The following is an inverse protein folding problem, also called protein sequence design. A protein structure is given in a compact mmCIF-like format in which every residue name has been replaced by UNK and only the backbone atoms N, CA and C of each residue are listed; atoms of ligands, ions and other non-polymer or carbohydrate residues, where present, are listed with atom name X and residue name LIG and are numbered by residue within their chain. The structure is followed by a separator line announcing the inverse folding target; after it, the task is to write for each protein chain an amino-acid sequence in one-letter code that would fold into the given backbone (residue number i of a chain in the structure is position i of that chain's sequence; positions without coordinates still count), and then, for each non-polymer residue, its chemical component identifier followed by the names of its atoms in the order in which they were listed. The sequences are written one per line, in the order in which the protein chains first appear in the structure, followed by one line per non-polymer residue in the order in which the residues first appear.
data_IF_199163500023
#
_entry.id   IF_199163500023
#
_cell.length_a   1.000
_cell.length_b   1.000
_cell.length_c   1.000
_cell.angle_alpha   90.00
_cell.angle_beta   90.00
_cell.angle_gamma   90.00
#
_symmetry.space_group_name_H-M   'P 1'
#
loop_
_entity.id
_entity.type
_entity.pdbx_description
1 polymer ?
#
# COMPACT_ATOMS: atom_id res chain seq x y z
N UNK A 1 9.08 6.02 29.70
CA UNK A 1 10.21 5.33 28.94
C UNK A 1 9.88 4.25 28.48
N UNK A 2 8.88 4.35 27.16
CA UNK A 2 8.38 3.51 26.62
C UNK A 2 8.78 3.50 25.48
N UNK A 3 9.64 4.56 24.74
CA UNK A 3 9.61 4.98 23.42
C UNK A 3 10.23 3.72 22.74
N UNK A 4 11.81 3.32 23.34
CA UNK A 4 12.55 2.14 23.60
C UNK A 4 11.87 0.72 22.98
N UNK A 5 11.09 0.35 23.97
CA UNK A 5 10.10 -0.46 23.68
C UNK A 5 9.09 -0.61 22.67
N UNK A 6 8.43 0.34 22.04
CA UNK A 6 7.75 0.44 20.69
C UNK A 6 8.87 0.30 19.30
N UNK A 7 10.35 0.15 19.39
CA UNK A 7 11.25 -0.04 18.45
C UNK A 7 11.46 -1.69 18.72
N UNK A 8 11.61 -2.03 20.45
CA UNK A 8 11.63 -3.55 19.97
C UNK A 8 10.40 -4.27 19.50
N UNK A 9 9.24 -3.82 19.58
CA UNK A 9 8.01 -4.36 19.63
C UNK A 9 7.80 -4.10 17.79
N UNK A 10 8.34 -3.32 17.02
CA UNK A 10 8.47 -3.72 15.65
C UNK A 10 9.85 -4.47 14.60
N UNK A 11 10.45 -4.97 16.15
CA UNK A 11 11.72 -6.38 15.74
C UNK A 11 10.78 -7.59 16.02
N UNK A 12 9.49 -7.60 16.52
CA UNK A 12 9.06 -8.73 16.97
C UNK A 12 7.83 -8.83 16.45
N UNK A 13 7.42 -7.91 15.06
CA UNK A 13 6.48 -8.20 13.90
C UNK A 13 6.95 -9.42 13.18
N UNK A 14 6.05 -11.23 13.63
CA UNK A 14 6.79 -12.32 13.12
C UNK A 14 7.13 -13.46 14.29
N UNK A 15 7.38 -13.04 15.27
CA UNK A 15 7.83 -13.58 16.42
C UNK A 15 6.37 -14.39 17.17
N UNK A 16 7.06 -15.39 17.64
CA UNK A 16 6.01 -15.85 17.89
C UNK A 16 5.10 -15.57 19.73
N UNK A 17 5.58 -14.55 19.87
CA UNK A 17 5.35 -13.95 21.10
C UNK A 17 4.28 -12.79 20.65
N UNK A 18 3.42 -12.84 20.70
CA UNK A 18 1.96 -11.90 20.17
C UNK A 18 1.25 -10.75 20.17
N UNK A 19 2.59 -10.01 21.49
CA UNK A 19 1.92 -9.06 21.81
C UNK A 19 2.23 -7.38 20.99
N UNK A 20 2.16 -7.89 19.26
CA UNK A 20 2.35 -6.79 18.87
C UNK A 20 1.21 -6.06 18.33
N UNK A 21 -0.02 -6.50 18.14
CA UNK A 21 -1.22 -6.47 17.91
C UNK A 21 -2.51 -7.22 19.15
N UNK A 22 -2.67 -5.82 19.94
CA UNK A 22 -3.94 -5.73 20.34
C UNK A 22 -4.89 -5.29 20.10
N UNK A 23 -6.35 -6.43 19.79
CA UNK A 23 -7.38 -6.09 19.67
C UNK A 23 -8.53 -5.89 20.87
N UNK A 24 -8.82 -4.65 20.80
CA UNK A 24 -9.94 -4.47 21.59
C UNK A 24 -11.48 -4.84 21.06
N UNK A 25 -11.91 -5.79 21.61
CA UNK A 25 -13.35 -6.19 21.38
C UNK A 25 -13.52 -7.03 20.54
N UNK A 26 -14.69 -7.65 20.01
CA UNK A 26 -15.06 -8.67 19.46
C UNK A 26 -15.71 -8.52 17.82
N UNK A 27 -14.94 -7.20 17.64
CA UNK A 27 -15.51 -6.60 16.24
C UNK A 27 -14.84 -7.22 15.24
N UNK A 28 -15.20 -7.34 14.04
CA UNK A 28 -14.24 -7.76 12.86
C UNK A 28 -13.50 -6.05 12.49
N UNK A 29 -12.33 -6.37 12.06
CA UNK A 29 -11.02 -5.17 11.78
C UNK A 29 -10.99 -5.28 10.55
N UNK A 30 -10.40 -4.08 10.37
CA UNK A 30 -9.55 -4.00 8.91
C UNK A 30 -8.18 -3.14 9.29
N UNK A 31 -6.77 -3.85 8.72
CA UNK A 31 -5.73 -3.61 8.56
C UNK A 31 -4.84 -3.43 7.69
N UNK A 32 -3.49 -2.89 6.89
CA UNK A 32 -2.56 -2.92 6.20
C UNK A 32 -1.61 -3.31 6.80
N UNK A 33 -0.75 -4.67 6.75
CA UNK A 33 0.83 -4.67 7.70
C UNK A 33 1.09 -5.87 6.87
N UNK A 34 2.30 -5.86 6.51
CA UNK A 34 3.07 -4.41 6.35
C UNK A 34 2.81 -3.91 4.66
N UNK A 35 2.78 -2.65 4.97
CA UNK A 35 2.92 -2.19 3.30
C UNK A 35 4.76 -1.13 2.46
N UNK A 36 4.91 -2.09 2.22
CA UNK A 36 6.04 -1.10 1.44
C UNK A 36 6.42 -0.87 0.51
N UNK A 37 6.76 0.34 -0.09
CA UNK A 37 7.15 1.25 -1.51
C UNK A 37 8.29 1.70 -1.07
N UNK A 38 9.49 0.84 -2.37
CA UNK A 38 10.49 1.08 -2.30
C UNK A 38 11.00 1.68 -4.23
N UNK A 39 10.98 2.70 -3.86
CA UNK A 39 11.49 3.42 -4.96
C UNK A 39 13.08 3.84 -5.50
N UNK A 40 13.62 2.69 -6.67
CA UNK A 40 14.76 2.81 -6.84
C UNK A 40 15.14 4.16 -7.76
N UNK A 41 16.75 4.37 -7.89
CA UNK A 41 16.84 5.85 -8.87
C UNK A 41 15.80 5.64 -9.81
N UNK A 42 15.69 7.22 -10.13
CA UNK A 42 15.10 7.31 -11.20
C UNK A 42 15.37 8.24 -11.96
N UNK A 43 15.57 9.05 -13.09
CA UNK A 43 15.77 9.59 -13.80
C UNK A 43 14.87 10.86 -14.89
N UNK A 44 15.24 11.78 -14.18
CA UNK A 44 13.80 13.05 -15.22
C UNK A 44 14.74 13.83 -15.49
N UNK A 45 14.43 14.33 -17.10
CA UNK A 45 15.36 15.45 -18.16
C UNK A 45 14.27 16.15 -18.32
N UNK A 46 14.38 17.49 -18.19
CA UNK A 46 13.49 18.72 -18.35
C UNK A 46 14.17 19.19 -19.43
N UNK A 47 13.17 19.49 -20.96
CA UNK A 47 13.79 20.37 -21.68
C UNK A 47 12.78 21.84 -21.37
N UNK A 48 14.15 22.90 -21.56
CA UNK A 48 13.78 24.04 -22.23
C UNK A 48 13.19 24.72 -23.05
N UNK A 49 12.16 24.35 -23.72
CA UNK A 49 11.45 24.50 -25.04
C UNK A 49 10.08 25.26 -24.26
N UNK A 50 9.40 25.87 -25.32
CA UNK A 50 7.69 26.61 -25.35
C UNK A 50 7.07 25.91 -24.31
N UNK A 51 6.98 24.75 -24.09
CA UNK A 51 6.12 23.58 -23.56
C UNK A 51 6.66 23.00 -22.39
N UNK A 52 7.79 23.65 -21.49
CA UNK A 52 8.57 23.22 -20.53
C UNK A 52 8.45 21.23 -20.14
N UNK A 53 8.72 20.64 -21.58
CA UNK A 53 8.54 19.01 -21.47
C UNK A 53 9.68 18.68 -20.31
N UNK A 54 8.75 17.23 -19.96
CA UNK A 54 9.57 16.59 -19.15
C UNK A 54 9.65 15.43 -19.25
N UNK A 55 10.64 14.31 -19.27
CA UNK A 55 10.48 12.87 -19.40
C UNK A 55 10.72 12.21 -18.05
N UNK A 56 10.29 11.07 -17.60
CA UNK A 56 11.37 10.94 -16.66
C UNK A 56 11.04 8.89 -16.91
N UNK A 57 11.93 8.62 -16.46
CA UNK A 57 12.31 6.61 -16.05
C UNK A 57 12.30 6.67 -14.92
N UNK A 58 11.41 5.37 -14.22
CA UNK A 58 11.17 5.35 -12.58
C UNK A 58 11.04 4.08 -12.45
N UNK A 59 11.88 3.36 -11.37
CA UNK A 59 11.92 1.86 -10.51
C UNK A 59 10.91 1.86 -9.36
N UNK A 60 10.24 0.95 -9.31
CA UNK A 60 9.31 0.60 -7.65
C UNK A 60 9.10 -0.79 -7.44
N UNK A 61 9.29 -1.01 -6.28
CA UNK A 61 8.96 -2.43 -6.09
C UNK A 61 7.80 -1.94 -5.27
N UNK A 62 6.44 -2.85 -4.36
CA UNK A 62 5.52 -2.42 -3.94
C UNK A 62 4.97 -4.06 -3.35
N UNK A 63 4.65 -3.67 -2.13
CA UNK A 63 4.21 -5.07 -1.27
C UNK A 63 2.93 -4.70 -0.06
N UNK A 64 2.21 -5.18 -0.16
CA UNK A 64 0.78 -5.30 0.44
C UNK A 64 0.30 -6.07 1.05
N UNK A 65 -0.18 -6.04 2.27
CA UNK A 65 -0.51 -7.41 2.89
C UNK A 65 -1.82 -6.78 3.57
N UNK A 66 -3.09 -6.77 3.52
CA UNK A 66 -4.35 -6.32 3.79
C UNK A 66 -5.48 -7.30 4.20
N UNK A 67 -5.83 -6.78 5.19
CA UNK A 67 -6.70 -7.60 5.90
C UNK A 67 -7.86 -6.87 5.85
N UNK A 68 -9.75 -7.00 5.79
CA UNK A 68 -10.27 -6.55 5.35
C UNK A 68 -11.66 -7.32 5.84
N UNK A 69 -12.60 -6.69 6.94
CA UNK A 69 -13.36 -7.56 8.35
C UNK A 69 -12.83 -8.96 8.42
N UNK A 70 -11.86 -9.28 8.90
CA UNK A 70 -11.03 -9.94 9.76
C UNK A 70 -11.56 -10.10 11.11
N UNK A 71 -12.22 -11.48 11.61
CA UNK A 71 -12.33 -11.89 13.01
C UNK A 71 -10.82 -11.82 13.93
N UNK A 72 -10.77 -11.35 14.83
CA UNK A 72 -10.12 -11.05 15.84
C UNK A 72 -9.33 -12.42 16.57
N UNK A 73 -10.36 -13.58 16.87
CA UNK A 73 -10.29 -14.12 17.72
C UNK A 73 -9.61 -15.31 16.29
N UNK A 74 -10.29 -15.10 15.48
CA UNK A 74 -9.56 -16.44 13.79
C UNK A 74 -8.14 -16.11 13.67
N UNK A 75 -7.95 -14.48 14.02
CA UNK A 75 -6.99 -14.05 13.48
C UNK A 75 -5.49 -14.24 14.56
N UNK A 76 -5.47 -13.98 16.07
CA UNK A 76 -4.82 -14.61 16.98
C UNK A 76 -4.60 -16.38 16.78
N UNK A 77 -5.83 -16.66 17.18
CA UNK A 77 -5.52 -18.19 16.69
C UNK A 77 -4.75 -18.52 15.33
N UNK A 78 -4.69 -18.28 14.33
CA UNK A 78 -3.94 -18.40 12.68
C UNK A 78 -2.55 -17.87 13.23
N UNK A 79 -2.50 -16.83 13.78
CA UNK A 79 -1.21 -15.92 13.66
C UNK A 79 -0.45 -16.01 15.04
N UNK A 80 -0.74 -16.29 16.25
CA UNK A 80 -0.46 -16.73 17.62
C UNK A 80 -0.21 -18.50 17.87
N UNK A 81 -1.09 -18.98 17.12
CA UNK A 81 -1.35 -20.58 17.76
C UNK A 81 -1.85 -20.62 19.39
N UNK A 82 -2.71 -19.41 19.34
CA UNK A 82 -3.33 -19.20 20.61
C UNK A 82 -4.75 -20.40 21.28
N UNK A 83 -4.92 -21.00 21.27
CA UNK A 83 -6.14 -21.82 22.16
C UNK A 83 -6.97 -20.99 22.32
N UNK A 84 -8.14 -21.07 21.89
CA UNK A 84 -9.58 -20.70 21.80
C UNK A 84 -10.08 -21.63 23.34
N UNK A 85 -9.87 -20.94 24.19
CA UNK A 85 -10.22 -21.49 25.46
C UNK A 85 -12.07 -21.57 26.04
N UNK A 86 -12.79 -21.06 25.15
CA UNK A 86 -13.83 -21.34 25.21
C UNK A 86 -14.59 -21.69 23.64
N UNK A 87 -15.70 -22.16 23.52
CA UNK A 87 -16.95 -22.13 22.40
C UNK A 87 -16.70 -20.80 21.79
N UNK A 88 -16.20 -20.92 20.71
CA UNK A 88 -16.79 -19.58 19.65
C UNK A 88 -17.76 -19.47 18.58
N UNK A 89 -18.28 -18.87 18.05
CA UNK A 89 -18.91 -18.67 16.81
C UNK A 89 -18.97 -17.53 16.37
N UNK A 90 -18.87 -16.94 14.62
CA UNK A 90 -18.57 -15.97 13.76
C UNK A 90 -19.29 -16.18 12.90
N UNK A 91 -19.89 -14.83 12.39
CA UNK A 91 -20.40 -15.55 10.63
C UNK A 91 -20.02 -13.80 10.43
N UNK A 92 -19.23 -13.64 9.05
CA UNK A 92 -18.96 -13.01 8.26
C UNK A 92 -19.36 -13.00 6.60
N UNK A 93 -19.81 -12.02 5.93
CA UNK A 93 -20.58 -11.95 4.49
C UNK A 93 -19.31 -11.27 3.47
N UNK A 94 -18.36 -10.49 4.58
CA UNK A 94 -17.20 -9.63 3.23
C UNK A 94 -15.90 -9.59 3.73
N UNK A 95 -15.61 -10.93 3.96
CA UNK A 95 -14.19 -11.22 4.67
C UNK A 95 -13.10 -11.15 3.33
N UNK A 96 -11.84 -10.83 3.46
CA UNK A 96 -11.35 -10.75 2.75
C UNK A 96 -9.77 -10.61 3.22
N UNK A 97 -8.49 -11.44 3.12
CA UNK A 97 -7.08 -10.85 3.04
C UNK A 97 -6.40 -11.18 1.19
N UNK A 98 -5.74 -10.46 1.36
CA UNK A 98 -5.20 -10.11 0.06
C UNK A 98 -3.38 -9.57 0.17
N UNK A 99 -2.75 -10.61 0.10
CA UNK A 99 -1.13 -9.95 -0.03
C UNK A 99 -0.65 -9.91 -1.38
N UNK A 100 0.03 -8.76 -1.86
CA UNK A 100 0.36 -8.72 -3.21
C UNK A 100 1.51 -8.62 -3.51
N UNK A 101 2.74 -8.49 -4.02
CA UNK A 101 4.28 -8.38 -4.02
C UNK A 101 3.95 -7.82 -5.81
N UNK A 102 4.74 -6.56 -6.18
CA UNK A 102 4.62 -6.37 -7.66
C UNK A 102 6.09 -5.80 -7.84
N UNK A 103 6.63 -5.38 -8.97
CA UNK A 103 7.85 -4.85 -9.34
C UNK A 103 7.19 -3.46 -10.44
N UNK A 104 7.46 -2.42 -11.07
CA UNK A 104 6.99 -1.34 -11.73
C UNK A 104 8.45 -0.94 -12.58
N UNK A 105 7.96 -0.79 -13.59
CA UNK A 105 8.57 0.29 -14.79
C UNK A 105 7.90 1.13 -15.47
N UNK A 106 8.31 2.68 -14.70
CA UNK A 106 7.48 3.93 -15.40
C UNK A 106 7.89 4.48 -16.29
N UNK A 107 7.47 4.71 -17.45
CA UNK A 107 7.70 5.87 -17.96
C UNK A 107 6.68 7.24 -18.09
N UNK A 108 7.20 8.24 -17.72
CA UNK A 108 6.19 9.57 -17.15
C UNK A 108 6.33 10.88 -18.23
N UNK A 109 5.59 11.09 -18.72
CA UNK A 109 5.49 12.45 -19.68
C UNK A 109 4.52 13.81 -19.14
N UNK A 110 5.47 15.02 -18.97
CA UNK A 110 4.48 15.90 -18.60
C UNK A 110 4.94 17.05 -19.08
N UNK A 111 4.10 18.06 -19.55
CA UNK A 111 4.04 19.49 -20.35
C UNK A 111 3.73 20.56 -19.84
N UNK A 112 3.56 21.55 -19.56
CA UNK A 112 3.03 22.84 -19.60
C UNK A 112 1.85 22.89 -20.05
N UNK A 113 0.86 22.96 -20.21
CA UNK A 113 -0.68 23.22 -21.03
C UNK A 113 -0.80 25.06 -21.00
N UNK A 114 -0.63 25.26 -20.02
CA UNK A 114 -1.33 26.63 -19.91
C UNK A 114 0.06 27.74 -18.87
N UNK A 115 0.81 28.52 -19.84
CA UNK A 115 1.74 29.98 -19.03
C UNK A 115 1.07 30.99 -19.54
N UNK A 116 0.27 31.77 -18.68
CA UNK A 116 -0.27 32.79 -18.61
C UNK A 116 0.07 34.00 -17.63
N UNK A 117 1.00 34.44 -17.49
CA UNK A 117 1.16 35.49 -16.31
C UNK A 117 1.23 34.46 -14.90
N UNK A 118 1.44 34.59 -13.88
CA UNK A 118 0.68 34.21 -12.83
C UNK A 118 0.33 32.58 -13.06
N UNK A 119 -0.52 32.30 -13.94
CA UNK A 119 -1.15 31.17 -13.81
C UNK A 119 -0.54 30.33 -14.85
N UNK A 120 0.00 29.00 -14.38
CA UNK A 120 0.56 27.53 -14.87
C UNK A 120 -0.05 26.67 -14.52
N UNK A 121 -0.67 25.91 -15.78
CA UNK A 121 -1.29 24.38 -15.42
C UNK A 121 -0.36 23.48 -16.46
N UNK A 122 0.10 22.26 -15.75
CA UNK A 122 0.99 21.16 -16.17
C UNK A 122 -0.18 19.86 -16.09
N UNK A 123 0.15 19.01 -16.78
CA UNK A 123 -0.56 17.42 -17.21
C UNK A 123 0.71 16.49 -17.29
N UNK A 124 0.37 15.49 -16.73
CA UNK A 124 1.28 14.34 -17.38
C UNK A 124 0.50 13.32 -16.93
N UNK A 125 1.27 12.31 -17.71
CA UNK A 125 0.75 11.04 -17.66
C UNK A 125 2.28 10.35 -17.47
N UNK A 126 2.10 9.32 -16.74
CA UNK A 126 2.91 7.70 -16.34
C UNK A 126 2.18 6.30 -17.06
N UNK A 127 2.82 5.71 -18.02
CA UNK A 127 3.25 4.46 -18.18
C UNK A 127 3.67 3.37 -17.69
N UNK A 128 3.02 2.56 -17.25
CA UNK A 128 3.81 1.25 -16.05
C UNK A 128 3.49 -0.04 -17.08
N UNK A 129 5.08 -0.56 -17.18
CA UNK A 129 4.98 -2.08 -17.39
C UNK A 129 5.08 -2.78 -15.64
N UNK A 130 4.01 -3.52 -15.60
CA UNK A 130 3.75 -4.14 -13.87
C UNK A 130 4.66 -5.66 -13.90
N UNK A 131 5.06 -6.10 -13.26
CA UNK A 131 6.12 -7.67 -13.18
C UNK A 131 5.12 -7.98 -11.73
N UNK A 132 4.01 -9.24 -12.03
CA UNK A 132 3.66 -9.80 -10.54
C UNK A 132 4.59 -10.76 -10.21
N UNK A 133 5.15 -10.47 -8.81
CA UNK A 133 5.79 -11.20 -8.31
C UNK A 133 5.02 -12.53 -7.41
N UNK A 134 4.23 -11.97 -6.58
CA UNK A 134 3.98 -12.73 -6.01
C UNK A 134 2.25 -12.37 -5.46
N UNK A 135 1.37 -12.99 -5.41
CA UNK A 135 -0.20 -12.66 -4.65
C UNK A 135 -0.55 -13.80 -3.76
N UNK A 136 -1.72 -14.21 -3.11
CA UNK A 136 -2.13 -14.23 -1.96
C UNK A 136 -3.51 -13.65 -2.23
N UNK A 137 -4.69 -14.35 -2.47
CA UNK A 137 -6.41 -13.82 -1.99
C UNK A 137 -6.90 -14.93 -1.17
N UNK A 138 -7.57 -14.54 -0.41
CA UNK A 138 -8.61 -15.22 0.57
C UNK A 138 -9.85 -14.47 0.60
N UNK A 139 -10.61 -14.61 0.45
CA UNK A 139 -12.20 -14.32 0.19
C UNK A 139 -12.87 -15.53 0.86
N UNK A 140 -13.93 -14.89 2.15
CA UNK A 140 -15.26 -15.21 2.96
C UNK A 140 -16.38 -14.16 1.74
N UNK A 141 -17.46 -14.82 1.40
CA UNK A 141 -18.53 -14.76 0.80
C UNK A 141 -19.26 -14.60 1.68
N UNK A 142 -19.68 -15.94 2.18
CA UNK A 142 -20.64 -16.57 3.86
C UNK A 142 -20.07 -17.26 4.38
N UNK A 143 -19.03 -16.60 5.33
CA UNK A 143 -18.67 -17.70 6.16
C UNK A 143 -19.85 -17.25 7.76
N UNK A 144 -19.78 -18.73 8.10
CA UNK A 144 -21.09 -19.33 9.42
C UNK A 144 -19.57 -20.62 9.71
N UNK A 145 -18.75 -19.70 11.17
CA UNK A 145 -18.15 -20.86 11.58
C UNK A 145 -17.97 -20.94 13.35
N UNK A 146 -18.65 -22.03 13.54
CA UNK A 146 -18.77 -22.34 14.82
C UNK A 146 -17.38 -23.47 15.52
N UNK A 147 -16.32 -22.74 16.85
CA UNK A 147 -15.70 -23.61 17.13
C UNK A 147 -15.68 -24.16 18.34
N UNK A 148 -15.88 -25.20 18.43
CA UNK A 148 -16.09 -26.45 19.75
C UNK A 148 -14.57 -26.56 20.49
N UNK A 149 -14.28 -26.09 21.80
CA UNK A 149 -13.09 -26.49 22.55
C UNK A 149 -12.95 -27.48 22.82
N UNK A 150 -13.96 -28.58 23.26
CA UNK A 150 -13.92 -29.74 24.02
C UNK A 150 -13.04 -31.18 23.19
N UNK A 151 -13.76 -30.50 21.70
CA UNK A 151 -12.95 -31.36 20.54
C UNK A 151 -11.69 -30.34 19.52
N UNK A 152 -11.55 -29.40 19.73
CA UNK A 152 -10.68 -28.47 19.03
C UNK A 152 -10.97 -28.73 17.39
N UNK A 153 -12.84 -28.30 17.27
CA UNK A 153 -12.87 -28.42 15.53
C UNK A 153 -13.97 -27.25 15.92
N UNK A 154 -13.78 -26.85 13.94
CA UNK A 154 -13.85 -25.56 13.50
C UNK A 154 -15.09 -26.38 13.02
N UNK A 155 -16.86 -25.70 13.02
CA UNK A 155 -17.32 -26.37 12.24
C UNK A 155 -18.20 -25.71 11.30
N UNK A 156 -18.09 -25.22 10.24
CA UNK A 156 -18.27 -24.42 8.57
C UNK A 156 -19.85 -25.25 8.54
N UNK A 157 -20.95 -23.98 8.48
CA UNK A 157 -21.98 -24.30 7.82
C UNK A 157 -22.85 -23.33 6.76
N UNK A 158 -22.69 -23.69 5.39
CA UNK A 158 -23.22 -22.58 4.36
C UNK A 158 -22.11 -21.88 4.16
N UNK A 159 -20.93 -22.10 4.23
CA UNK A 159 -19.58 -21.28 3.85
C UNK A 159 -19.22 -21.55 2.59
N UNK A 160 -18.40 -19.95 1.86
CA UNK A 160 -18.20 -20.32 0.53
C UNK A 160 -17.15 -19.33 0.64
N UNK A 161 -15.86 -20.51 0.89
CA UNK A 161 -14.48 -19.59 0.80
C UNK A 161 -13.92 -19.63 -0.23
N UNK A 162 -13.17 -18.72 -0.57
CA UNK A 162 -12.29 -18.35 -2.52
C UNK A 162 -10.81 -18.26 -2.41
N UNK A 163 -9.88 -19.09 -2.30
CA UNK A 163 -8.87 -19.51 -2.25
C UNK A 163 -8.02 -18.95 -3.03
N UNK A 164 -7.34 -17.93 -3.57
CA UNK A 164 -6.51 -17.48 -5.28
C UNK A 164 -4.89 -17.20 -4.89
N UNK A 165 -4.33 -17.79 -5.35
CA UNK A 165 -2.87 -17.51 -5.00
C UNK A 165 -2.15 -17.99 -6.77
N UNK A 166 -0.58 -17.70 -6.79
CA UNK A 166 0.26 -18.04 -7.87
C UNK A 166 1.10 -18.90 -6.92
N UNK A 167 1.55 -20.17 -7.79
CA UNK A 167 2.37 -21.54 -6.87
C UNK A 167 3.35 -21.37 -6.05
N UNK A 168 3.99 -20.29 -5.99
CA UNK A 168 5.34 -19.69 -4.96
C UNK A 168 4.43 -19.77 -4.06
N UNK A 169 3.63 -18.78 -3.81
CA UNK A 169 2.82 -18.35 -2.55
C UNK A 169 2.26 -19.32 -2.21
N UNK A 170 1.47 -20.52 -2.67
CA UNK A 170 0.64 -21.50 -1.88
C UNK A 170 1.43 -22.72 -1.14
N UNK A 171 2.71 -23.13 -1.80
CA UNK A 171 3.67 -24.23 -0.82
C UNK A 171 4.42 -23.63 -0.05
N UNK A 172 4.89 -21.65 0.01
CA UNK A 172 5.42 -21.03 0.87
C UNK A 172 4.58 -20.86 2.13
N UNK A 173 3.34 -20.20 1.71
CA UNK A 173 2.19 -20.09 2.65
C UNK A 173 2.02 -21.34 3.91
N UNK A 174 2.02 -22.85 3.06
CA UNK A 174 1.59 -23.81 4.15
C UNK A 174 2.83 -24.60 4.85
N UNK A 175 4.04 -23.81 4.54
CA UNK A 175 5.29 -24.55 4.94
C UNK A 175 6.32 -23.58 5.99
N UNK A 176 6.00 -22.58 5.91
CA UNK A 176 6.40 -20.99 6.09
C UNK A 176 5.88 -19.93 6.76
N UNK A 177 4.84 -19.99 6.79
CA UNK A 177 4.00 -18.87 6.69
C UNK A 177 4.62 -17.98 5.66
N UNK A 178 4.61 -16.52 5.72
CA UNK A 178 5.05 -15.62 4.42
C UNK A 178 6.31 -15.02 4.83
N UNK A 179 7.08 -15.88 3.61
CA UNK A 179 8.51 -15.80 4.10
C UNK A 179 9.34 -14.49 3.13
N UNK A 180 9.22 -13.05 4.17
CA UNK A 180 9.88 -12.09 3.21
C UNK A 180 11.08 -12.48 2.54
N UNK A 181 11.93 -12.92 2.86
CA UNK A 181 13.25 -13.20 2.60
C UNK A 181 13.05 -13.98 1.74
N UNK A 182 12.15 -14.93 0.88
CA UNK A 182 11.91 -15.41 -0.17
C UNK A 182 11.48 -14.59 -1.35
N UNK A 183 9.95 -13.69 -0.66
CA UNK A 183 9.62 -12.29 -1.43
C UNK A 183 10.52 -11.46 -2.01
N UNK A 184 11.68 -11.57 -1.28
CA UNK A 184 12.49 -10.32 -1.84
C UNK A 184 13.83 -11.16 -3.04
N UNK A 185 14.12 -12.42 -2.94
CA UNK A 185 14.74 -13.35 -3.50
C UNK A 185 13.87 -13.19 -4.89
N UNK A 186 12.41 -13.65 -5.21
CA UNK A 186 11.72 -13.80 -5.99
C UNK A 186 11.52 -12.44 -7.43
N UNK A 187 11.87 -11.38 -6.22
CA UNK A 187 11.92 -10.04 -6.88
C UNK A 187 12.72 -9.58 -8.52
N UNK A 188 14.05 -10.33 -7.76
CA UNK A 188 14.74 -10.70 -9.33
C UNK A 188 14.49 -11.76 -9.94
N UNK A 189 13.68 -12.69 -10.05
CA UNK A 189 13.63 -13.40 -10.68
C UNK A 189 12.71 -13.56 -11.38
N UNK A 190 12.38 -14.62 -12.81
CA UNK A 190 11.08 -14.83 -13.22
C UNK A 190 9.64 -14.27 -12.74
N UNK A 191 9.05 -13.69 -13.93
CA UNK A 191 7.90 -13.07 -12.92
C UNK A 191 6.56 -14.16 -13.55
N UNK A 192 6.02 -14.33 -12.47
CA UNK A 192 4.95 -14.84 -12.66
C UNK A 192 3.60 -14.43 -12.99
N UNK A 193 3.69 -12.68 -13.09
CA UNK A 193 2.58 -12.72 -13.96
C UNK A 193 2.89 -11.26 -14.84
N UNK A 194 2.35 -10.78 -15.41
CA UNK A 194 2.92 -9.15 -16.03
C UNK A 194 1.69 -8.65 -16.56
N UNK A 195 1.34 -7.01 -16.83
CA UNK A 195 0.29 -6.49 -16.99
C UNK A 195 0.79 -4.73 -17.02
N UNK A 196 0.11 -4.21 -17.61
CA UNK A 196 0.34 -2.53 -17.70
C UNK A 196 -0.39 -1.71 -16.65
N UNK A 197 -0.15 -0.27 -16.06
CA UNK A 197 -0.59 0.42 -15.61
C UNK A 197 -0.37 1.67 -16.12
N UNK A 198 -1.07 2.69 -15.58
CA UNK A 198 -1.33 4.22 -16.08
C UNK A 198 -1.51 4.88 -14.91
N UNK A 199 -0.57 6.18 -14.83
CA UNK A 199 -1.27 7.49 -13.87
C UNK A 199 -1.17 8.42 -14.91
N UNK A 200 -2.73 9.59 -14.45
CA UNK A 200 -2.72 10.68 -15.43
C UNK A 200 -3.17 11.91 -14.00
N UNK A 201 -2.18 12.61 -14.50
CA UNK A 201 -2.69 14.44 -12.88
C UNK A 201 -2.68 15.94 -13.61
N UNK A 202 -2.68 16.38 -13.18
CA UNK A 202 -3.20 17.69 -14.07
C UNK A 202 -3.09 18.50 -13.09
N UNK A 203 -1.99 19.66 -12.62
CA UNK A 203 -1.31 20.43 -11.49
C UNK A 203 -1.63 22.08 -11.88
N UNK A 204 -2.43 23.06 -11.01
CA UNK A 204 -2.27 24.04 -11.27
C UNK A 204 -1.61 24.80 -10.49
N UNK A 205 -1.01 25.57 -10.61
CA UNK A 205 -0.24 26.87 -9.92
C UNK A 205 -0.58 27.95 -10.12
N UNK A 206 -0.45 28.55 -9.10
CA UNK A 206 -0.60 30.54 -9.07
C UNK A 206 0.33 31.06 -8.62
N UNK A 207 1.35 31.65 -8.94
CA UNK A 207 2.38 32.68 -8.80
C UNK A 207 1.90 33.86 -7.85
N UNK A 208 2.71 34.59 -6.92
CA UNK A 208 2.68 35.66 -6.59
C UNK A 208 3.92 36.63 -7.24
N UNK A 209 3.40 37.39 -7.69
CA UNK A 209 3.91 38.58 -8.47
C UNK A 209 4.57 38.18 -9.83
N UNK A 210 3.82 37.75 -10.74
CA UNK A 210 3.87 37.54 -12.16
C UNK A 210 5.29 36.51 -11.88
N UNK A 211 4.74 35.62 -12.81
CA UNK A 211 5.39 34.09 -12.78
C UNK A 211 7.11 34.06 -13.82
N UNK A 212 7.35 35.28 -14.58
CA UNK A 212 8.26 34.99 -15.10
C UNK A 212 9.69 35.48 -14.64
N UNK A 213 9.84 35.69 -13.85
CA UNK A 213 11.20 35.75 -12.84
C UNK A 213 11.58 34.48 -12.01
N UNK A 214 11.74 33.57 -12.61
CA UNK A 214 12.70 32.31 -12.70
C UNK A 214 13.58 32.73 -13.28
N UNK A 215 14.50 33.37 -12.68
CA UNK A 215 16.39 33.54 -13.33
C UNK A 215 16.53 31.95 -13.30
N UNK A 216 17.69 31.81 -13.60
CA UNK A 216 18.60 30.41 -13.41
C UNK A 216 18.69 29.89 -12.06
N UNK A 217 18.27 28.33 -11.76
CA UNK A 217 18.07 28.38 -10.92
C UNK A 217 19.25 28.67 -9.55
N UNK A 218 19.88 29.65 -9.06
CA UNK A 218 21.09 30.06 -8.67
C UNK A 218 20.99 29.14 -7.09
N UNK A 219 21.36 28.09 -7.00
CA UNK A 219 22.08 27.30 -6.19
C UNK A 219 20.92 27.36 -4.73
N UNK A 220 19.54 26.52 -4.94
CA UNK A 220 18.70 26.01 -3.81
C UNK A 220 18.05 26.73 -3.08
N UNK A 221 17.79 28.43 -3.50
CA UNK A 221 17.74 29.63 -2.61
C UNK A 221 16.13 30.08 -3.35
N UNK A 222 15.87 29.57 -3.97
CA UNK A 222 14.46 30.36 -4.65
C UNK A 222 13.61 29.07 -4.02
N UNK A 223 13.25 28.90 -3.20
CA UNK A 223 11.73 28.49 -3.00
C UNK A 223 10.63 28.97 -4.11
N UNK A 224 9.82 27.69 -4.55
CA UNK A 224 8.52 28.28 -5.75
C UNK A 224 7.61 29.42 -4.68
N UNK A 225 8.09 30.84 -5.05
CA UNK A 225 6.59 31.54 -4.86
C UNK A 225 5.35 31.48 -5.30
N UNK A 226 4.87 30.52 -5.13
CA UNK A 226 3.04 29.88 -5.10
C UNK A 226 2.77 30.57 -4.55
N UNK A 227 1.39 30.88 -4.41
CA UNK A 227 0.27 30.92 -3.73
C UNK A 227 -0.17 30.02 -3.16
N UNK A 228 -0.53 29.24 -4.25
CA UNK A 228 -1.73 28.01 -4.05
C UNK A 228 -0.86 27.43 -5.37
N UNK A 229 -1.43 26.02 -4.79
CA UNK A 229 -0.90 24.94 -5.62
C UNK A 229 -2.32 23.55 -5.71
N UNK A 230 -2.79 23.14 -6.50
CA UNK A 230 -4.03 22.56 -6.55
C UNK A 230 -3.76 21.37 -7.74
N UNK A 231 -4.17 20.16 -7.11
CA UNK A 231 -3.63 19.10 -8.20
C UNK A 231 -4.67 18.58 -7.68
N UNK A 232 -5.15 17.17 -9.09
CA UNK A 232 -5.86 16.06 -9.11
C UNK A 232 -5.11 15.25 -9.77
N UNK A 233 -5.22 13.89 -9.42
CA UNK A 233 -4.71 12.38 -10.22
C UNK A 233 -5.64 11.48 -9.68
N UNK A 234 -5.22 10.67 -11.17
CA UNK A 234 -5.70 9.32 -10.52
C UNK A 234 -4.97 8.14 -11.10
N UNK A 235 -4.24 7.63 -10.07
CA UNK A 235 -3.06 6.97 -9.96
C UNK A 235 -3.39 4.76 -9.69
N UNK A 236 -2.82 4.59 -10.43
CA UNK A 236 -2.75 3.01 -10.19
C UNK A 236 -3.23 2.14 -10.97
N UNK A 237 -3.85 2.93 -11.77
CA UNK A 237 -4.88 2.27 -13.12
C UNK A 237 -4.33 1.18 -13.47
N UNK A 238 -5.28 -0.12 -13.61
CA UNK A 238 -3.76 -1.11 -14.01
C UNK A 238 -4.65 -2.73 -13.49
N UNK A 239 -3.60 -3.31 -14.21
CA UNK A 239 -3.31 -4.66 -13.29
C UNK A 239 -2.58 -5.73 -13.88
N UNK A 240 -2.40 -6.93 -13.26
CA UNK A 240 -1.31 -7.76 -13.69
C UNK A 240 -2.11 -9.30 -13.92
N UNK A 241 -1.59 -9.65 -15.16
CA UNK A 241 -2.51 -11.06 -15.43
C UNK A 241 -1.51 -12.04 -14.80
N UNK A 242 -2.04 -13.10 -13.88
CA UNK A 242 -0.98 -14.16 -14.02
C UNK A 242 -1.31 -15.25 -14.15
N UNK A 243 -0.90 -15.80 -15.41
CA UNK A 243 -0.40 -16.89 -15.91
C UNK A 243 -1.10 -18.07 -15.70
N UNK A 244 -1.75 -19.09 -16.73
CA UNK A 244 -2.31 -20.37 -16.34
C UNK A 244 -1.49 -21.63 -16.03
N UNK A 245 -1.87 -22.12 -15.27
CA UNK A 245 -0.88 -23.39 -14.79
C UNK A 245 0.49 -22.58 -13.92
N UNK A 246 0.18 -20.85 -13.62
CA UNK A 246 1.18 -20.47 -12.53
C UNK A 246 0.46 -20.35 -11.13
N UNK A 247 -0.79 -20.21 -11.41
CA UNK A 247 -1.58 -19.91 -10.54
C UNK A 247 -3.27 -20.97 -10.54
N UNK A 248 -3.98 -20.62 -9.53
CA UNK A 248 -4.87 -21.82 -9.09
C UNK A 248 -5.63 -20.53 -7.97
N UNK A 249 -7.07 -20.81 -8.42
CA UNK A 249 -8.12 -20.80 -7.54
C UNK A 249 -8.98 -21.41 -6.84
N UNK A 250 -9.17 -22.32 -6.11
CA UNK A 250 -9.66 -22.53 -5.12
C UNK A 250 -10.77 -22.64 -3.66
N UNK A 251 -12.41 -22.82 -4.72
CA UNK A 251 -13.50 -22.89 -3.68
C UNK A 251 -13.90 -24.02 -3.07
N UNK A 252 -13.67 -23.43 -1.81
CA UNK A 252 -14.30 -24.32 -0.18
C UNK A 252 -15.88 -23.99 -0.26
N UNK A 253 -17.00 -24.84 -0.44
CA UNK A 253 -18.08 -24.29 0.04
C UNK A 253 -19.12 -25.84 0.85
N UNK A 254 -20.16 -25.17 1.00
CA UNK A 254 -20.68 -25.95 2.01
C UNK A 254 -20.79 -26.51 3.21
N UNK A 255 -20.90 -27.38 3.83
CA UNK A 255 -21.07 -28.05 5.22
C UNK A 255 -19.82 -28.54 5.43
N UNK A 256 -18.62 -28.20 6.87
CA UNK A 256 -17.76 -29.34 6.81
C UNK A 256 -17.30 -28.89 8.10
N UNK A 257 -16.05 -30.10 8.47
CA UNK A 257 -15.39 -29.53 10.00
C UNK A 257 -13.78 -29.83 9.85
N UNK A 258 -13.09 -29.14 10.56
CA UNK A 258 -11.66 -29.03 10.41
C UNK A 258 -11.42 -29.24 11.89
N UNK A 259 -10.27 -29.75 12.05
CA UNK A 259 -9.31 -29.97 13.25
C UNK A 259 -8.50 -29.30 13.27
N UNK A 260 -7.72 -28.52 13.81
CA UNK A 260 -6.38 -27.26 14.22
C UNK A 260 -5.46 -28.08 13.90
N UNK A 261 -5.24 -29.18 14.95
CA UNK A 261 -4.31 -30.01 15.22
C UNK A 261 -3.97 -31.00 13.90
N UNK A 262 -5.17 -31.59 13.21
CA UNK A 262 -5.04 -32.02 12.41
C UNK A 262 -4.37 -31.32 10.97
N UNK A 263 -5.15 -30.11 10.93
CA UNK A 263 -4.74 -29.02 9.81
C UNK A 263 -3.28 -29.03 9.62
N UNK A 264 -2.73 -28.50 10.85
CA UNK A 264 -1.19 -28.35 11.68
C UNK A 264 -0.16 -30.01 11.09
N UNK A 265 -1.05 -31.10 11.40
CA UNK A 265 -0.13 -32.11 11.00
C UNK A 265 -0.09 -32.71 10.00
N UNK A 266 -1.09 -32.31 9.04
CA UNK A 266 -1.22 -32.91 7.84
C UNK A 266 -1.07 -32.24 6.83
N UNK A 267 -1.22 -30.36 6.95
CA UNK A 267 -1.30 -29.72 5.79
C UNK A 267 0.25 -29.50 5.89
N UNK A 268 0.74 -29.65 4.71
CA UNK A 268 2.32 -29.18 4.46
C UNK A 268 2.43 -28.49 2.76
N UNK A 269 1.24 -28.43 2.24
CA UNK A 269 1.27 -28.01 0.89
C UNK A 269 -0.27 -27.59 0.49
N UNK A 270 -0.25 -27.50 -0.96
CA UNK A 270 -1.81 -26.84 -1.10
C UNK A 270 -2.38 -27.85 -1.68
N UNK A 271 -2.02 -29.46 -2.45
CA UNK A 271 -2.92 -30.27 -2.50
C UNK A 271 -3.23 -31.13 -1.81
N UNK A 272 -2.19 -31.10 -0.16
CA UNK A 272 -2.71 -32.03 1.11
C UNK A 272 -4.22 -31.16 1.43
N UNK A 273 -3.84 -29.57 1.42
CA UNK A 273 -5.34 -28.79 2.14
C UNK A 273 -6.64 -28.97 0.95
N UNK A 274 -6.26 -29.25 -0.33
CA UNK A 274 -7.65 -29.27 -1.28
C UNK A 274 -8.05 -31.04 -0.82
N UNK A 275 -7.12 -31.92 -0.17
CA UNK A 275 -7.45 -33.10 0.20
C UNK A 275 -8.18 -33.18 1.27
N UNK A 276 -7.72 -32.63 2.29
CA UNK A 276 -7.95 -32.64 3.34
C UNK A 276 -9.19 -31.95 3.84
N UNK A 277 -9.59 -30.53 3.19
CA UNK A 277 -11.36 -30.25 3.19
C UNK A 277 -12.13 -30.88 2.11
N UNK A 278 -11.80 -31.66 1.05
CA UNK A 278 -12.79 -32.09 0.72
C UNK A 278 -13.16 -33.64 1.23
N UNK A 279 -11.89 -34.16 1.94
CA UNK A 279 -12.66 -35.40 2.87
C UNK A 279 -13.37 -35.30 4.10
N UNK A 280 -13.19 -33.77 4.30
CA UNK A 280 -13.94 -33.29 5.58
C UNK A 280 -15.39 -32.50 5.33
N UNK A 281 -16.14 -32.87 4.34
CA UNK A 281 -17.70 -32.54 3.32
C UNK A 281 -17.36 -31.63 2.62
N UNK A 282 -16.62 -30.68 3.06
CA UNK A 282 -16.21 -29.71 2.04
C UNK A 282 -16.57 -29.82 0.00
N UNK A 283 -17.60 -29.54 -0.79
CA UNK A 283 -17.14 -29.55 -1.86
C UNK A 283 -16.28 -28.30 -2.54
N UNK A 284 -15.29 -28.83 -2.71
CA UNK A 284 -13.60 -28.33 -3.09
C UNK A 284 -13.71 -28.14 -5.14
N UNK A 285 -13.71 -27.12 -5.44
CA UNK A 285 -13.63 -26.99 -6.82
C UNK A 285 -12.37 -25.96 -7.06
N UNK A 286 -11.58 -26.76 -8.20
CA UNK A 286 -10.03 -25.83 -8.28
C UNK A 286 -10.13 -25.61 -9.94
N UNK A 287 -9.60 -24.35 -9.85
CA UNK A 287 -9.35 -23.94 -11.50
C UNK A 287 -7.59 -23.26 -11.38
N UNK A 288 -7.14 -23.41 -12.22
CA UNK A 288 -5.68 -23.07 -13.13
C UNK A 288 -5.94 -22.16 -13.74
N UNK A 289 -6.99 -21.29 -14.33
CA UNK A 289 -7.24 -20.17 -15.15
C UNK A 289 -6.45 -19.13 -14.36
N UNK A 290 -5.78 -18.96 -15.93
CA UNK A 290 -5.09 -17.03 -15.47
C UNK A 290 -6.49 -16.17 -14.91
N UNK A 291 -5.41 -15.50 -13.64
CA UNK A 291 -5.85 -15.05 -12.95
C UNK A 291 -5.76 -13.40 -13.01
N UNK A 292 -6.90 -12.30 -12.88
CA UNK A 292 -6.29 -11.08 -13.05
C UNK A 292 -6.57 -9.85 -11.71
N UNK A 293 -5.01 -9.95 -11.27
CA UNK A 293 -5.23 -8.79 -10.11
C UNK A 293 -4.69 -7.41 -10.20
N UNK A 294 -5.77 -6.73 -9.75
CA UNK A 294 -6.22 -5.14 -10.45
C UNK A 294 -5.11 -4.17 -9.04
N UNK A 295 -4.46 -3.39 -9.78
CA UNK A 295 -3.75 -2.07 -9.07
C UNK A 295 -4.63 -1.53 -8.40
N UNK A 296 -4.12 -1.02 -7.10
CA UNK A 296 -4.69 -0.11 -6.33
C UNK A 296 -5.45 1.22 -6.60
N UNK A 297 -6.17 1.08 -7.53
CA UNK A 297 -6.52 2.67 -7.90
C UNK A 297 -7.39 3.53 -7.23
N UNK A 298 -7.03 4.95 -7.07
CA UNK A 298 -7.01 5.77 -6.63
C UNK A 298 -7.20 7.02 -7.27
N UNK A 299 -8.20 8.17 -6.51
CA UNK A 299 -8.09 9.84 -6.81
C UNK A 299 -7.49 9.86 -5.63
N UNK A 300 -6.57 11.18 -6.10
CA UNK A 300 -6.01 11.99 -4.83
C UNK A 300 -6.23 13.10 -5.50
N UNK A 301 -6.56 14.42 -4.71
CA UNK A 301 -6.83 15.19 -5.01
C UNK A 301 -6.00 16.44 -3.96
N UNK A 302 -5.36 17.29 -4.25
CA UNK A 302 -4.30 17.97 -3.82
C UNK A 302 -4.47 19.48 -3.40
N UNK A 303 -4.13 20.39 -2.58
CA UNK A 303 -4.03 21.39 -2.53
C UNK A 303 -3.41 21.83 -1.58
N UNK A 304 -2.08 23.06 -1.71
CA UNK A 304 -1.48 23.67 -1.26
C UNK A 304 -1.65 25.39 -1.10
N UNK A 305 -1.54 25.79 -0.07
CA UNK A 305 -1.51 27.34 -0.12
C UNK A 305 -0.56 28.08 1.57
N UNK A 306 0.15 29.02 0.24
CA UNK A 306 0.80 29.72 1.44
C UNK A 306 0.03 30.79 2.26
N UNK A 307 0.17 30.35 3.46
CA UNK A 307 -0.96 31.54 4.41
C UNK A 307 0.29 32.69 4.64
N UNK A 308 1.30 32.62 5.09
CA UNK A 308 2.31 33.65 5.06
C UNK A 308 3.27 33.55 4.81
N UNK A 309 4.42 34.16 4.45
CA UNK A 309 6.10 34.28 4.05
C UNK A 309 6.56 32.18 3.52
N UNK A 310 6.69 32.10 4.58
CA UNK A 310 7.35 30.78 4.58
C UNK A 310 6.12 29.50 5.46
N UNK A 311 5.41 29.91 6.08
CA UNK A 311 3.96 29.41 6.11
C UNK A 311 3.03 28.67 5.47
N UNK A 312 3.33 27.20 4.98
CA UNK A 312 2.14 26.69 3.98
C UNK A 312 0.91 25.92 4.49
N UNK A 313 0.00 25.66 3.96
CA UNK A 313 -0.65 24.57 4.73
C UNK A 313 -1.31 23.80 3.20
N UNK A 314 -0.76 22.58 3.40
CA UNK A 314 -1.36 21.57 2.34
C UNK A 314 -2.50 20.52 2.92
N UNK A 315 -3.34 20.05 2.30
CA UNK A 315 -4.55 19.16 2.44
C UNK A 315 -4.26 18.39 1.44
N UNK A 316 -4.59 17.01 1.21
CA UNK A 316 -4.60 16.25 0.40
C UNK A 316 -5.55 15.21 0.79
N UNK A 317 -6.46 14.98 -0.37
CA UNK A 317 -7.26 13.66 0.33
C UNK A 317 -7.11 12.46 -0.89
N UNK A 318 -7.05 11.38 -0.53
CA UNK A 318 -7.09 10.18 -1.34
C UNK A 318 -8.38 9.35 -0.80
N UNK A 319 -9.02 9.04 -2.34
CA UNK A 319 -10.24 7.99 -2.74
C UNK A 319 -9.68 7.20 -3.07
N UNK A 320 -10.61 5.67 -2.47
CA UNK A 320 -10.23 4.52 -3.23
C UNK A 320 -11.21 4.56 -4.22
N UNK A 321 -10.77 4.05 -5.76
CA UNK A 321 -11.43 4.24 -6.73
C UNK A 321 -11.46 2.24 -6.86
N UNK A 322 -10.78 1.36 -6.17
CA UNK A 322 -10.38 -0.13 -6.79
C UNK A 322 -11.56 -0.71 -6.01
N UNK A 323 -12.29 -1.70 -6.89
CA UNK A 323 -13.26 -1.96 -6.52
C UNK A 323 -12.72 -3.68 -5.30
N UNK A 324 -12.93 -3.90 -4.43
CA UNK A 324 -12.72 -4.78 -2.99
C UNK A 324 -13.23 -5.90 -3.85
N UNK A 325 -13.88 -6.46 -3.92
CA UNK A 325 -15.05 -7.69 -4.66
C UNK A 325 -13.44 -8.29 -5.80
N UNK A 326 -12.92 -7.62 -6.17
CA UNK A 326 -11.67 -8.16 -7.56
C UNK A 326 -10.69 -8.64 -6.17
N UNK A 327 -10.02 -9.27 -7.11
CA UNK A 327 -8.10 -9.87 -6.47
C UNK A 327 -7.78 -8.35 -6.68
N UNK A 328 -6.79 -8.04 -5.34
CA UNK A 328 -5.90 -6.83 -5.24
C UNK A 328 -6.05 -6.40 -4.02
N UNK A 329 -5.09 -5.40 -4.01
CA UNK A 329 -5.42 -4.56 -2.91
C UNK A 329 -6.35 -2.94 -2.87
N UNK A 330 -6.26 -2.18 -1.79
CA UNK A 330 -6.87 -1.11 -2.44
C UNK A 330 -6.94 -0.22 -1.12
N UNK A 331 -7.00 1.24 -1.39
CA UNK A 331 -6.53 1.87 -0.28
C UNK A 331 -7.54 2.46 0.26
N UNK A 332 -7.72 2.72 1.44
CA UNK A 332 -8.66 3.40 2.35
C UNK A 332 -8.56 4.78 2.10
N UNK A 333 -9.95 5.52 2.09
CA UNK A 333 -9.63 6.87 1.85
C UNK A 333 -9.31 7.60 3.36
N UNK A 334 -8.81 8.61 2.80
CA UNK A 334 -7.85 9.22 3.98
C UNK A 334 -7.70 11.06 3.71
N UNK A 335 -7.68 11.84 4.55
CA UNK A 335 -7.84 13.38 4.37
C UNK A 335 -6.20 13.54 5.77
N UNK A 336 -5.77 14.10 5.04
CA UNK A 336 -4.30 14.75 5.60
C UNK A 336 -3.95 16.51 5.43
N UNK A 337 -4.14 16.89 6.52
CA UNK A 337 -3.81 18.51 6.13
C UNK A 337 -2.41 18.71 7.13
N UNK A 338 -1.66 19.03 6.70
CA UNK A 338 -0.11 19.68 6.63
C UNK A 338 -0.02 20.95 7.11
N UNK A 339 0.07 21.28 8.07
CA UNK A 339 0.65 22.37 7.97
C UNK A 339 2.63 22.81 7.84
N UNK A 340 3.18 23.23 7.07
CA UNK A 340 4.58 23.46 6.96
C UNK A 340 5.18 24.66 6.89
N UNK A 341 6.53 24.66 7.15
CA UNK A 341 7.26 25.45 7.36
C UNK A 341 8.52 25.24 6.57
N UNK A 342 8.55 26.54 5.57
CA UNK A 342 9.92 26.44 4.59
C UNK A 342 10.39 27.20 4.94
N UNK A 343 12.20 26.84 4.55
CA UNK A 343 13.24 28.05 5.06
C UNK A 343 14.64 27.45 4.79
N UNK A 344 14.71 28.21 3.64
CA UNK A 344 15.91 27.64 2.98
C UNK A 344 16.58 26.19 2.49
N UNK A 345 17.06 25.71 2.90
CA UNK A 345 17.39 24.63 2.36
C UNK A 345 16.22 23.24 3.23
N UNK A 346 15.32 23.92 4.88
CA UNK A 346 15.24 22.85 5.89
C UNK A 346 13.83 23.25 5.32
N UNK A 347 12.98 21.98 5.50
CA UNK A 347 11.38 22.39 5.58
C UNK A 347 11.12 21.34 6.64
N UNK A 348 9.50 21.68 7.52
CA UNK A 348 9.47 21.40 8.45
C UNK A 348 7.74 20.94 8.60
N UNK A 349 7.33 19.66 8.41
CA UNK A 349 5.55 19.28 8.37
C UNK A 349 5.20 18.86 9.45
N UNK A 350 3.91 18.90 9.86
CA UNK A 350 3.28 17.96 10.86
C UNK A 350 2.20 17.47 9.98
N UNK A 351 1.91 16.65 9.29
CA UNK A 351 0.82 16.26 8.61
C UNK A 351 -0.20 15.45 9.87
N UNK A 352 -1.65 15.78 9.91
CA UNK A 352 -2.89 15.50 10.62
C UNK A 352 -3.60 14.70 9.82
N UNK A 353 -3.57 13.11 9.54
CA UNK A 353 -4.21 12.45 8.91
C UNK A 353 -5.34 11.85 9.76
N UNK A 354 -6.87 11.69 9.08
CA UNK A 354 -7.95 11.19 9.10
C UNK A 354 -7.91 9.95 8.38
N UNK A 355 -8.23 9.20 8.98
CA UNK A 355 -8.34 7.47 7.83
C UNK A 355 -9.54 6.88 8.47
N UNK A 356 -10.25 6.25 7.12
CA UNK A 356 -11.07 5.15 7.44
C UNK A 356 -10.86 4.28 7.48
N UNK A 357 -9.96 3.32 7.92
CA UNK A 357 -9.26 2.41 8.27
C UNK A 357 -9.21 2.51 9.63
N UNK A 358 -8.71 3.48 10.55
CA UNK A 358 -8.36 3.19 11.83
C UNK A 358 -9.17 4.12 12.24
N UNK A 359 -10.18 4.76 11.98
CA UNK A 359 -11.72 5.68 12.14
C UNK A 359 -11.02 7.11 13.19
N UNK A 360 -9.72 7.30 12.99
CA UNK A 360 -8.95 7.73 14.16
C UNK A 360 -8.10 8.92 12.93
N UNK A 361 -7.92 10.20 13.97
CA UNK A 361 -6.45 10.75 14.00
C UNK A 361 -5.33 10.56 13.84
N UNK A 362 -3.97 10.56 13.02
CA UNK A 362 -2.66 10.40 13.28
C UNK A 362 -1.83 11.59 13.46
N UNK A 363 -1.51 11.57 13.96
CA UNK A 363 -0.09 13.33 13.59
C UNK A 363 1.12 12.68 13.66
N UNK A 364 1.86 13.09 12.12
CA UNK A 364 2.89 12.61 11.84
C UNK A 364 3.87 14.30 11.91
N UNK A 365 5.35 13.81 11.19
CA UNK A 365 6.27 14.68 11.63
C UNK A 365 7.05 14.22 10.03
N UNK A 366 7.45 15.01 9.31
CA UNK A 366 8.21 15.25 8.21
C UNK A 366 9.09 16.05 8.33
N UNK A 367 10.49 16.08 7.95
CA UNK A 367 11.64 17.19 7.67
C UNK A 367 12.23 16.96 6.55
N UNK A 368 12.31 17.82 6.11
CA UNK A 368 13.21 17.92 4.66
C UNK A 368 15.15 18.51 4.88
N UNK A 369 15.78 18.63 4.68
CA UNK A 369 17.30 19.13 4.72
C UNK A 369 18.10 18.91 3.37
N UNK A 370 17.90 19.88 2.77
CA UNK A 370 18.41 19.96 1.08
C UNK A 370 17.72 19.05 0.15
N UNK A 371 18.26 18.11 -0.06
CA UNK A 371 17.78 16.73 -1.05
C UNK A 371 17.81 15.48 0.12
N UNK A 372 17.64 15.48 1.18
CA UNK A 372 17.15 14.51 1.57
C UNK A 372 16.37 14.70 2.60
N UNK A 373 15.36 14.15 2.71
CA UNK A 373 13.71 13.90 3.64
C UNK A 373 13.34 12.65 4.11
N UNK A 374 12.94 12.66 5.91
CA UNK A 374 12.67 11.76 6.32
C UNK A 374 11.41 12.38 7.03
N UNK A 375 10.56 10.89 7.59
CA UNK A 375 9.46 11.03 8.44
C UNK A 375 8.71 9.88 9.18
N UNK A 376 7.85 10.48 9.77
CA UNK A 376 6.24 9.00 10.29
C UNK A 376 5.02 9.78 9.73
N UNK A 377 4.34 9.26 9.34
CA UNK A 377 2.80 9.57 9.34
C UNK A 377 1.71 9.16 10.83
N UNK A 378 2.53 8.76 12.06
CA UNK A 378 1.97 8.71 12.89
C UNK A 378 3.14 8.58 14.06
N UNK A 379 3.68 10.02 14.49
CA UNK A 379 4.25 10.22 15.57
C UNK A 379 3.90 9.54 17.11
N UNK A 380 2.20 9.81 17.07
CA UNK A 380 2.01 9.66 18.62
C UNK A 380 2.21 7.97 18.94
N UNK A 381 1.54 7.17 17.54
CA UNK A 381 2.33 5.60 17.99
C UNK A 381 3.59 5.18 19.01
N UNK A 382 4.61 5.97 18.99
CA UNK A 382 5.47 6.17 19.53
C UNK A 382 4.94 6.29 21.33
N UNK A 383 4.17 7.11 21.48
CA UNK A 383 3.80 7.51 22.65
C UNK A 383 2.58 7.26 23.44
N UNK A 384 1.47 6.56 22.48
CA UNK A 384 1.06 6.37 22.89
C UNK A 384 0.12 4.98 22.53
N UNK A 385 -0.04 3.81 23.70
CA UNK A 385 -0.08 2.24 23.16
C UNK A 385 -1.54 2.16 22.65
N UNK A 386 -2.28 3.50 22.30
CA UNK A 386 -3.65 2.92 21.40
C UNK A 386 -3.69 3.43 20.61
N UNK A 387 -2.58 3.32 19.27
CA UNK A 387 -2.78 3.88 18.22
C UNK A 387 -2.72 2.98 17.29
N UNK A 388 -3.27 3.04 15.96
CA UNK A 388 -3.64 2.16 14.76
C UNK A 388 -2.48 1.90 13.75
N UNK A 389 -1.25 2.17 14.01
CA UNK A 389 -0.84 2.13 13.03
C UNK A 389 0.54 2.68 13.04
N UNK A 390 1.37 2.49 12.51
CA UNK A 390 2.62 3.05 12.46
C UNK A 390 3.74 2.98 11.07
N UNK A 391 3.72 4.27 10.44
CA UNK A 391 4.83 4.54 9.01
C UNK A 391 5.63 5.31 9.20
N UNK A 392 6.95 5.18 8.14
CA UNK A 392 8.08 5.66 8.34
C UNK A 392 8.51 5.66 6.59
N UNK A 393 9.21 6.98 6.43
CA UNK A 393 9.76 7.15 5.52
C UNK A 393 11.01 7.92 4.97
N UNK A 394 11.40 7.44 4.63
CA UNK A 394 12.85 8.52 3.86
C UNK A 394 12.92 8.32 2.55
N UNK A 395 14.01 9.34 2.17
CA UNK A 395 14.86 9.23 0.45
C UNK A 395 15.28 10.60 0.12
N UNK A 396 16.23 10.76 -0.93
CA UNK A 396 16.82 11.65 -1.14
C UNK A 396 16.66 11.96 -2.30
N UNK A 397 17.06 13.16 -2.76
CA UNK A 397 17.16 13.54 -4.86
C UNK A 397 18.14 14.45 -4.74
N UNK A 398 18.84 14.27 -5.68
CA UNK A 398 20.18 15.13 -6.32
C UNK A 398 19.62 15.95 -7.30
N UNK A 399 19.33 16.83 -7.56
CA UNK A 399 19.15 17.89 -8.64
C UNK A 399 20.73 18.18 -9.64
N UNK A 400 20.59 17.62 -10.58
CA UNK A 400 21.86 18.12 -11.51
C UNK A 400 21.07 19.19 -12.73
N UNK A 401 22.30 20.29 -12.34
CA UNK A 401 21.88 21.38 -12.98
C UNK A 401 22.96 21.40 -14.17
N UNK A 402 22.28 21.52 -15.93
CA UNK A 402 23.15 22.40 -16.81
C UNK A 402 23.30 23.86 -16.23
N UNK A 403 24.87 23.45 -16.37
CA UNK A 403 25.62 24.85 -16.45
C UNK A 403 24.61 25.72 -17.52
N UNK A 404 24.43 27.16 -17.27
CA UNK A 404 23.89 28.05 -18.33
C UNK A 404 24.83 28.76 -19.46
N UNK A 405 23.99 27.90 -20.77
CA UNK A 405 25.35 29.20 -21.61
C UNK A 405 25.29 30.37 -21.59
N UNK A 406 26.14 31.39 -22.36
CA UNK A 406 26.83 32.64 -22.14
C UNK A 406 25.63 33.12 -22.65
N UNK A 407 24.88 32.27 -24.14
CA UNK A 407 23.74 33.30 -24.84
C UNK A 407 22.05 32.87 -24.01
N UNK A 408 22.07 32.45 -22.88
CA UNK A 408 20.73 32.51 -22.24
C UNK A 408 20.45 33.40 -21.69
N UNK A 409 21.38 34.58 -21.83
CA UNK A 409 21.07 36.08 -21.63
C UNK A 409 20.95 37.22 -22.10
N UNK A 410 20.53 36.95 -23.33
CA UNK A 410 19.86 37.85 -24.72
C UNK A 410 18.82 37.48 -25.34
#
# INVERSE_FOLDING_TARGET
DNSLGTFSKLGNIGSSNGDAFKFSGDQPFSMVVPALDLRLPAIMISLNDKLKQSFAVNFRIRGMNQFNHFDPTLYSTVTSGNHIDQDYHFTTNNFNWTAHVWSEIGLSYALQVLDKGPHKVKAGITLRYLGGVDYLSLKGKNLDITYKQGNDTFYAQHSDLEFASNAISADNAFKNGVDASGIFSSLFGAKAGSGFGMDLGVTYTYYIGGGDDIGPPQLMQKQDGHRLTASVAVTDIGSIKYKEGKNFVVNVAGDGHLTGKELSDNVNNYTQFKDYVAARGFQVDTNSKATKVYMPTSLIVGADYQIWKKFYVNATYIANLANRQNYGNSYYNQLTVTPRFDYKLITLGVPVTYSSLAKDVKVGLGVRISGFYFGSDDMLALINDNQHGFGFYFGFYVPIFRKASKNDYY
#
